data_IF_856538885964
#
_entry.id   IF_856538885964
#
_cell.length_a   1.000
_cell.length_b   1.000
_cell.length_c   1.000
_cell.angle_alpha   90.00
_cell.angle_beta   90.00
_cell.angle_gamma   90.00
#
_symmetry.space_group_name_H-M   'P 1'
#
loop_
_entity.id
_entity.type
_entity.pdbx_description
1 polymer ?
#
# COMPACT_ATOMS: atom_id res chain seq x y z
N UNK A 1 -12.60 5.35 4.12
CA UNK A 1 -11.32 4.89 4.87
C UNK A 1 -10.65 5.96 4.70
N UNK A 2 -9.25 6.07 5.31
CA UNK A 2 -8.01 6.53 5.16
C UNK A 2 -6.62 5.90 5.52
N UNK A 3 -5.71 6.40 4.70
CA UNK A 3 -4.62 5.66 4.61
C UNK A 3 -3.80 6.63 5.92
N UNK A 4 -3.01 5.68 6.65
CA UNK A 4 -1.28 6.66 7.43
C UNK A 4 -0.93 7.61 6.58
N UNK A 5 -0.40 6.67 5.44
CA UNK A 5 0.41 7.43 4.23
C UNK A 5 -0.04 7.27 2.63
N UNK A 6 -0.28 8.08 2.27
CA UNK A 6 -0.93 8.43 0.72
C UNK A 6 0.12 8.33 -0.10
N UNK A 7 1.66 8.55 0.35
CA UNK A 7 2.79 8.47 -0.70
C UNK A 7 4.34 7.80 0.19
N UNK A 8 4.67 6.67 -0.61
CA UNK A 8 5.95 6.45 0.17
C UNK A 8 6.88 6.78 -0.72
N UNK A 9 8.44 6.97 -0.07
CA UNK A 9 9.55 6.99 -1.25
C UNK A 9 10.78 5.82 -0.20
N UNK A 10 10.85 4.49 -1.25
CA UNK A 10 11.85 3.61 -0.70
C UNK A 10 12.63 3.56 -1.95
N UNK A 11 13.64 2.48 -0.74
CA UNK A 11 14.93 2.20 -1.91
C UNK A 11 15.00 0.75 -2.39
N UNK A 12 15.22 0.69 -3.39
CA UNK A 12 15.07 -1.11 -4.30
C UNK A 12 15.84 -1.96 -3.02
N UNK A 13 14.31 -2.53 -1.99
CA UNK A 13 14.65 -3.45 -1.47
C UNK A 13 14.04 -2.88 -0.28
N UNK A 14 14.03 -1.89 0.10
CA UNK A 14 13.39 -1.46 0.74
C UNK A 14 11.86 -1.91 1.23
N UNK A 15 10.95 -1.90 2.39
CA UNK A 15 9.73 -2.23 3.07
C UNK A 15 9.17 -0.87 3.94
N UNK A 16 7.95 -1.09 3.42
CA UNK A 16 6.99 -0.24 4.15
C UNK A 16 5.76 -1.00 4.54
N UNK A 17 5.22 -0.73 6.09
CA UNK A 17 3.68 -1.05 6.02
C UNK A 17 2.72 0.00 5.85
N UNK A 18 1.43 0.13 5.34
CA UNK A 18 0.32 1.05 4.86
C UNK A 18 -0.69 0.45 6.05
N UNK A 19 -0.98 1.28 6.66
CA UNK A 19 -2.09 1.33 7.67
C UNK A 19 -3.32 1.97 7.16
N UNK A 20 -4.33 1.17 6.89
CA UNK A 20 -5.57 1.73 6.66
C UNK A 20 -6.74 1.93 7.64
N UNK A 21 -7.19 2.82 7.94
CA UNK A 21 -7.86 3.12 9.13
C UNK A 21 -9.62 3.31 8.15
N UNK A 22 -10.06 2.35 9.01
CA UNK A 22 -11.66 2.24 8.46
C UNK A 22 -12.32 2.45 9.74
N UNK A 23 -13.33 3.41 9.76
CA UNK A 23 -14.33 3.95 10.82
C UNK A 23 -15.65 3.44 10.01
N UNK A 24 -16.28 3.52 11.22
CA UNK A 24 -16.24 3.24 12.61
C UNK A 24 -15.67 2.00 12.71
N UNK A 25 -14.78 2.25 13.84
CA UNK A 25 -14.14 0.86 14.48
C UNK A 25 -14.22 -0.77 14.16
N UNK A 26 -15.91 -0.57 14.68
CA UNK A 26 -16.21 -1.46 15.32
C UNK A 26 -16.88 -2.74 13.60
N UNK A 27 -16.20 -2.03 12.75
CA UNK A 27 -16.61 -2.86 11.60
C UNK A 27 -15.45 -4.52 11.91
N UNK A 28 -17.16 -5.44 12.03
CA UNK A 28 -16.45 -6.84 12.10
C UNK A 28 -16.06 -7.61 11.01
N UNK A 29 -15.97 -6.90 9.98
CA UNK A 29 -15.13 -6.93 8.60
C UNK A 29 -14.05 -6.21 8.06
N UNK A 30 -13.09 -6.04 8.84
CA UNK A 30 -11.91 -5.26 8.09
C UNK A 30 -11.14 -5.92 7.33
N UNK A 31 -11.58 -6.31 6.32
CA UNK A 31 -10.96 -6.58 5.35
C UNK A 31 -10.61 -5.98 4.51
N UNK A 32 -9.29 -5.94 4.56
CA UNK A 32 -8.70 -4.61 3.33
C UNK A 32 -7.89 -4.93 2.44
N UNK A 33 -8.11 -5.13 1.37
CA UNK A 33 -7.52 -5.48 0.65
C UNK A 33 -6.57 -4.77 -0.17
N UNK A 34 -4.80 -4.66 -0.49
CA UNK A 34 -4.10 -4.05 -0.82
C UNK A 34 -3.98 -4.84 -2.32
N UNK A 35 -3.92 -3.79 -3.46
CA UNK A 35 -2.63 -4.20 -4.51
C UNK A 35 -2.04 -3.35 -4.88
N UNK A 36 -0.97 -3.83 -5.95
CA UNK A 36 -0.06 -2.67 -6.61
C UNK A 36 -0.42 -2.48 -7.78
N UNK A 37 -0.25 -1.43 -8.17
CA UNK A 37 -0.55 -1.26 -9.95
C UNK A 37 0.44 -1.87 -10.81
N UNK A 38 1.82 -2.28 -10.24
CA UNK A 38 3.00 -2.64 -10.92
C UNK A 38 3.95 -3.56 -10.18
N UNK A 39 4.15 -4.48 -9.94
CA UNK A 39 4.50 -5.43 -8.81
C UNK A 39 5.86 -6.08 -9.11
N UNK A 40 6.29 -5.54 -10.66
CA UNK A 40 7.86 -5.11 -11.02
C UNK A 40 8.65 -4.31 -10.25
N UNK A 41 7.97 -3.28 -10.14
CA UNK A 41 8.80 -1.87 -9.00
C UNK A 41 7.85 -1.60 -7.83
N UNK A 42 7.16 -2.13 -7.26
CA UNK A 42 6.68 -2.44 -5.79
C UNK A 42 5.55 -3.57 -5.55
N UNK A 43 5.55 -4.78 -4.99
CA UNK A 43 4.77 -5.43 -3.96
C UNK A 43 3.98 -5.06 -3.10
N UNK A 44 2.69 -5.75 -3.09
CA UNK A 44 2.04 -5.14 -1.65
C UNK A 44 1.70 -6.80 -0.75
N UNK A 45 1.71 -6.66 0.57
CA UNK A 45 1.06 -8.19 0.53
C UNK A 45 -0.35 -7.70 0.94
N UNK A 46 -0.80 -8.97 0.47
CA UNK A 46 -2.61 -8.40 0.38
C UNK A 46 -2.91 -8.73 1.94
N UNK A 47 -4.01 -7.62 2.74
CA UNK A 47 -4.95 -7.62 3.90
C UNK A 47 -3.58 -6.81 4.58
N UNK A 48 -2.22 -7.23 4.80
CA UNK A 48 -1.16 -6.86 5.98
C UNK A 48 -0.48 -5.33 5.70
N UNK A 49 -0.78 -5.46 4.26
CA UNK A 49 -0.14 -4.06 3.56
C UNK A 49 0.60 -3.34 3.61
N UNK A 50 1.67 -4.87 3.65
CA UNK A 50 3.28 -4.72 3.81
C UNK A 50 3.63 -4.51 2.08
N UNK A 51 4.50 -3.14 1.87
CA UNK A 51 4.80 -2.51 0.66
C UNK A 51 6.19 -2.90 0.59
N UNK A 52 6.65 -3.91 -0.50
CA UNK A 52 8.03 -3.59 -0.57
C UNK A 52 8.70 -3.58 -1.98
N UNK A 53 9.85 -2.65 -2.18
CA UNK A 53 10.34 -1.95 -2.94
C UNK A 53 11.21 -3.30 -4.13
N UNK A 54 10.89 -3.65 -5.13
CA UNK A 54 11.55 -4.35 -6.01
C UNK A 54 12.67 -3.88 -7.27
N UNK A 55 11.96 -2.85 -7.88
CA UNK A 55 13.12 -2.15 -8.96
C UNK A 55 12.87 -0.41 -8.81
N UNK A 56 13.63 0.11 -9.48
CA UNK A 56 13.47 1.47 -9.42
C UNK A 56 12.66 2.13 -10.22
N UNK A 57 11.44 2.99 -9.71
CA UNK A 57 10.62 3.62 -10.33
C UNK A 57 9.10 3.81 -9.64
N UNK A 58 8.26 3.79 -10.61
CA UNK A 58 6.44 4.19 -9.52
C UNK A 58 5.60 3.47 -9.55
N UNK A 59 5.32 3.06 -8.22
CA UNK A 59 3.78 2.14 -8.52
C UNK A 59 2.96 2.96 -7.46
N UNK A 60 1.75 2.71 -7.97
CA UNK A 60 0.63 2.83 -6.69
C UNK A 60 -0.19 1.62 -6.50
N UNK A 61 -0.10 1.81 -5.00
CA UNK A 61 -0.73 0.67 -4.14
C UNK A 61 -2.06 1.43 -4.03
N UNK A 62 -3.06 0.40 -4.00
CA UNK A 62 -4.90 0.40 -4.23
C UNK A 62 -5.39 -0.12 -2.80
N UNK A 63 -5.22 0.68 -2.06
CA UNK A 63 -6.72 -0.23 -0.71
C UNK A 63 -7.76 0.42 -0.77
N UNK A 64 -8.61 -1.39 -0.72
CA UNK A 64 -10.04 -1.04 -0.90
C UNK A 64 -10.43 -2.23 0.11
N UNK A 65 -11.39 -1.34 0.81
CA UNK A 65 -12.12 -2.02 1.91
C UNK A 65 -13.30 -2.86 1.33
N UNK A 66 -13.69 -4.06 1.75
CA UNK A 66 -15.06 -4.48 1.34
C UNK A 66 -16.33 -3.92 0.83
N UNK A 67 -16.36 -2.61 2.11
CA UNK A 67 -17.36 -1.61 2.30
C UNK A 67 -17.31 -1.06 0.72
N UNK A 68 -16.39 -0.94 -0.35
CA UNK A 68 -16.43 -0.07 -1.45
C UNK A 68 -15.67 1.31 -1.17
N UNK A 69 -15.30 1.63 -0.19
CA UNK A 69 -14.27 2.62 0.14
C UNK A 69 -12.74 1.95 -0.46
N UNK A 70 -12.56 3.35 -1.44
CA UNK A 70 -10.90 2.99 -1.39
C UNK A 70 -9.81 3.98 -0.98
N UNK A 71 -8.66 3.74 -0.95
CA UNK A 71 -7.40 4.67 -0.71
C UNK A 71 -6.59 4.52 -1.70
N UNK A 72 -5.58 5.34 -1.94
CA UNK A 72 -4.42 5.05 -3.09
C UNK A 72 -3.15 5.63 -2.37
N UNK A 73 -1.96 4.80 -1.94
CA UNK A 73 -0.71 5.37 -2.05
C UNK A 73 0.30 5.25 -2.76
N UNK A 74 0.96 6.33 -3.39
CA UNK A 74 2.20 6.46 -4.55
C UNK A 74 3.39 6.13 -3.95
N UNK A 75 4.16 5.32 -4.68
CA UNK A 75 5.24 4.41 -3.61
C UNK A 75 6.14 4.77 -4.77
N UNK A 76 7.59 5.72 -4.79
CA UNK A 76 8.43 6.06 -5.39
C UNK A 76 9.39 4.99 -5.31
N UNK A 77 10.14 4.10 -5.94
CA UNK A 77 11.04 3.56 -5.83
C UNK A 77 12.35 4.14 -6.36
N UNK A 78 13.58 4.05 -5.32
CA UNK A 78 15.22 4.85 -5.76
C UNK A 78 15.91 3.88 -5.91
N UNK A 79 16.90 3.83 -6.98
CA UNK A 79 18.42 3.24 -6.81
C UNK A 79 18.92 3.75 -5.52
N UNK A 80 18.70 2.67 -4.64
CA UNK A 80 20.11 2.90 -3.28
C UNK A 80 21.45 3.26 -3.94
N UNK A 81 21.99 3.93 -3.34
CA UNK A 81 23.33 4.88 -3.90
C UNK A 81 24.08 3.67 -3.40
#
# INVERSE_FOLDING_TARGET
MTLDQTTLSLEVGGTATLKATVSPAESSDKSVQFSSSDTAIATVTPVQGKVTAVAAGSATITATTVNGKTATCQVTVTEGA
#
